data_IF_462083859194
#
_entry.id   IF_462083859194
#
_cell.length_a   1.000
_cell.length_b   1.000
_cell.length_c   1.000
_cell.angle_alpha   90.00
_cell.angle_beta   90.00
_cell.angle_gamma   90.00
#
_symmetry.space_group_name_H-M   'P 1'
#
loop_
_entity.id
_entity.type
_entity.pdbx_description
1 polymer ?
#
# COMPACT_ATOMS: atom_id res chain seq x y z
N UNK A 1 9.78 -1.41 -10.92
CA UNK A 1 9.85 -1.68 -12.28
C UNK A 1 8.44 -2.10 -12.99
N UNK A 2 8.32 -2.11 -14.32
CA UNK A 2 7.42 -2.60 -14.54
C UNK A 2 7.41 -4.24 -14.34
N UNK A 3 6.40 -4.40 -13.49
CA UNK A 3 5.78 -5.56 -13.60
C UNK A 3 4.81 -6.25 -14.40
N UNK A 4 4.10 -6.74 -15.43
CA UNK A 4 4.08 -7.49 -16.57
C UNK A 4 3.27 -9.17 -15.93
N UNK A 5 2.00 -9.36 -16.75
CA UNK A 5 1.61 -10.55 -16.05
C UNK A 5 2.00 -11.71 -17.17
N UNK A 6 2.93 -12.48 -16.64
CA UNK A 6 3.08 -14.12 -16.77
C UNK A 6 2.60 -14.67 -18.40
N UNK A 7 1.50 -14.67 -18.14
CA UNK A 7 0.61 -15.12 -18.84
C UNK A 7 -0.01 -14.02 -19.85
N UNK A 8 0.25 -12.85 -19.48
CA UNK A 8 -0.50 -11.83 -20.62
C UNK A 8 0.51 -10.44 -20.79
N UNK A 9 1.82 -10.48 -21.42
CA UNK A 9 3.04 -9.82 -21.10
C UNK A 9 3.25 -8.67 -21.60
N UNK A 10 1.69 -7.85 -22.10
CA UNK A 10 1.71 -6.73 -22.71
C UNK A 10 0.41 -6.10 -21.78
N UNK A 11 0.56 -6.97 -20.10
CA UNK A 11 -0.84 -5.98 -19.59
C UNK A 11 -0.03 -5.96 -18.08
N UNK A 12 -0.49 -4.96 -17.65
CA UNK A 12 0.28 -4.59 -16.22
C UNK A 12 -0.37 -5.80 -15.03
N UNK A 13 0.36 -5.98 -14.18
CA UNK A 13 0.17 -6.30 -12.72
C UNK A 13 0.51 -5.13 -12.52
N UNK A 14 1.39 -4.31 -12.49
CA UNK A 14 1.81 -3.34 -11.54
C UNK A 14 2.76 -2.45 -12.15
N UNK A 15 2.65 -0.58 -12.34
CA UNK A 15 3.33 0.20 -12.78
C UNK A 15 3.60 0.85 -11.58
N UNK A 16 3.94 0.16 -10.26
CA UNK A 16 3.92 0.88 -9.02
C UNK A 16 2.99 1.16 -8.08
N UNK A 17 3.40 1.54 -6.93
CA UNK A 17 2.15 1.62 -5.84
C UNK A 17 1.70 3.02 -5.59
N UNK A 18 0.57 3.09 -4.90
CA UNK A 18 -0.22 4.32 -4.17
C UNK A 18 -1.04 4.31 -3.03
N UNK A 19 -0.31 5.37 -2.45
CA UNK A 19 -1.53 5.37 -1.33
C UNK A 19 -2.15 6.23 -0.87
N UNK A 20 -3.43 6.14 -0.61
CA UNK A 20 -4.34 7.64 -0.71
C UNK A 20 -4.79 7.94 0.46
N UNK A 21 -5.01 9.20 0.37
CA UNK A 21 -4.94 10.04 1.59
C UNK A 21 -6.03 9.65 2.71
N UNK A 22 -7.33 8.77 2.60
CA UNK A 22 -8.05 8.31 3.08
C UNK A 22 -7.57 7.03 3.94
N UNK A 23 -6.06 6.23 3.56
CA UNK A 23 -6.05 5.19 4.20
C UNK A 23 -5.84 4.04 3.49
N UNK A 24 -6.22 4.04 1.99
CA UNK A 24 -6.36 3.23 1.37
C UNK A 24 -4.90 2.78 0.10
N UNK A 25 -3.79 1.79 0.10
CA UNK A 25 -3.38 1.49 -0.44
C UNK A 25 -3.75 1.32 -2.00
N UNK A 26 -3.08 1.11 -2.59
CA UNK A 26 -3.27 0.28 -4.43
C UNK A 26 -2.06 0.10 -5.30
N UNK A 27 -2.36 -0.25 -6.66
CA UNK A 27 -1.61 -0.62 -7.44
C UNK A 27 -1.73 0.38 -8.70
N UNK A 28 -0.68 1.15 -9.66
CA UNK A 28 -0.80 1.55 -10.64
C UNK A 28 -1.01 0.80 -11.47
N UNK A 29 -1.65 1.02 -12.81
CA UNK A 29 -2.29 0.52 -14.31
C UNK A 29 -2.29 -0.79 -13.95
N UNK A 30 -3.05 -1.56 -13.19
CA UNK A 30 -3.43 -3.31 -12.37
C UNK A 30 -4.10 -3.33 -14.10
N UNK A 31 -4.08 -4.18 -14.96
CA UNK A 31 -4.75 -5.20 -15.94
C UNK A 31 -5.04 -4.12 -17.17
N UNK A 32 -4.16 -3.32 -17.21
CA UNK A 32 -4.26 -1.98 -18.36
C UNK A 32 -3.25 -2.81 -19.22
N UNK A 33 -3.78 -2.63 -20.37
CA UNK A 33 -2.26 -2.96 -21.29
C UNK A 33 -1.36 -1.76 -21.28
N UNK A 34 0.21 -2.44 -21.43
CA UNK A 34 0.98 -1.41 -21.76
C UNK A 34 0.77 -0.93 -23.83
N UNK A 35 0.70 0.29 -23.08
CA UNK A 35 0.63 0.94 -24.65
C UNK A 35 1.70 2.25 -24.84
N UNK A 36 2.41 2.20 -23.86
CA UNK A 36 3.40 3.05 -23.44
C UNK A 36 2.86 4.18 -22.12
N UNK A 37 2.08 4.14 -21.84
CA UNK A 37 1.64 4.99 -20.62
C UNK A 37 2.58 5.05 -19.67
N UNK A 38 2.68 4.27 -19.02
CA UNK A 38 3.81 4.55 -18.26
C UNK A 38 5.42 4.19 -18.47
N UNK A 39 5.74 4.81 -19.49
CA UNK A 39 7.22 4.79 -20.03
C UNK A 39 8.03 5.61 -19.51
N UNK A 40 8.07 6.51 -18.31
CA UNK A 40 8.32 7.57 -17.58
C UNK A 40 9.24 7.01 -16.28
N UNK A 41 10.21 7.69 -16.09
CA UNK A 41 10.85 7.29 -14.91
C UNK A 41 10.27 8.61 -14.18
N UNK A 42 9.79 8.17 -12.96
CA UNK A 42 8.82 9.07 -11.93
C UNK A 42 8.97 8.41 -10.60
N UNK A 43 8.73 9.56 -9.82
CA UNK A 43 8.67 9.56 -8.16
C UNK A 43 7.38 8.68 -7.70
N UNK A 44 7.23 7.46 -7.20
CA UNK A 44 5.84 6.35 -6.81
C UNK A 44 5.68 7.02 -5.13
N UNK A 45 4.53 6.58 -4.43
CA UNK A 45 4.84 6.23 -3.21
C UNK A 45 5.14 4.72 -2.87
N UNK A 46 5.07 3.97 -3.35
CA UNK A 46 5.76 2.77 -2.93
C UNK A 46 5.88 1.53 -4.37
N UNK A 47 6.35 0.60 -4.07
CA UNK A 47 6.69 -0.44 -5.12
C UNK A 47 6.43 -1.55 -4.67
N UNK A 48 5.57 -2.59 -5.31
CA UNK A 48 5.52 -4.27 -5.05
C UNK A 48 6.61 -4.69 -4.65
N UNK A 49 6.61 -5.99 -3.78
CA UNK A 49 7.73 -6.29 -3.09
C UNK A 49 8.38 -7.44 -4.41
N UNK A 50 7.68 -8.09 -5.24
CA UNK A 50 8.33 -9.15 -6.04
C UNK A 50 8.73 -8.04 -7.31
N UNK A 51 8.88 -6.45 -7.74
CA UNK A 51 9.90 -5.88 -8.51
C UNK A 51 10.57 -4.59 -7.62
N UNK A 52 10.72 -4.72 -6.43
CA UNK A 52 11.62 -3.81 -5.38
C UNK A 52 13.26 -4.06 -5.29
N UNK A 53 14.17 -3.23 -5.51
CA UNK A 53 15.16 -3.23 -5.11
C UNK A 53 15.55 -2.10 -4.60
N UNK A 54 16.22 -2.17 -2.41
CA UNK A 54 16.58 -1.38 -1.95
C UNK A 54 17.86 -1.30 -1.90
N UNK A 55 18.93 -0.23 -1.87
CA UNK A 55 19.94 0.16 -0.90
C UNK A 55 20.09 0.00 0.09
N UNK A 56 21.08 -0.80 0.11
CA UNK A 56 21.07 -1.51 1.63
C UNK A 56 21.36 -0.28 2.53
N UNK A 57 21.90 0.78 2.78
CA UNK A 57 21.89 2.06 4.10
C UNK A 57 20.41 2.51 4.30
N UNK A 58 19.09 2.29 3.17
CA UNK A 58 17.81 2.66 3.62
C UNK A 58 17.64 1.53 4.16
N UNK A 59 17.57 -0.08 3.93
CA UNK A 59 17.38 -1.04 5.17
C UNK A 59 17.90 -1.10 6.22
N UNK A 60 19.48 -0.61 6.58
CA UNK A 60 19.76 -0.39 7.58
C UNK A 60 19.60 1.02 8.46
N UNK A 61 18.74 1.78 7.78
CA UNK A 61 18.33 2.48 8.63
C UNK A 61 16.53 2.73 9.10
N UNK A 62 15.90 2.22 7.78
CA UNK A 62 13.63 2.20 8.60
C UNK A 62 14.29 0.61 9.12
N UNK A 63 14.85 -0.40 9.13
CA UNK A 63 14.40 -1.49 9.11
C UNK A 63 14.11 -2.61 7.95
N UNK A 64 14.06 -3.84 8.02
CA UNK A 64 13.53 -4.78 7.11
C UNK A 64 11.69 -5.08 7.14
N UNK A 65 11.28 -6.03 6.58
CA UNK A 65 9.88 -6.36 6.42
C UNK A 65 9.12 -6.42 8.06
N UNK A 66 7.88 -5.69 8.36
CA UNK A 66 7.97 -6.54 9.81
C UNK A 66 6.87 -7.18 9.59
N UNK A 67 7.27 -8.67 10.33
CA UNK A 67 6.70 -9.95 10.54
C UNK A 67 4.80 -9.90 11.10
N UNK A 68 4.83 -8.73 11.48
CA UNK A 68 3.43 -8.37 12.22
C UNK A 68 2.56 -8.64 11.55
N UNK A 69 2.97 -8.23 9.62
CA UNK A 69 2.01 -7.56 8.57
C UNK A 69 2.04 -9.42 8.30
N UNK A 70 2.78 -9.80 8.09
CA UNK A 70 3.03 -11.46 7.79
C UNK A 70 2.74 -11.70 6.33
N UNK A 71 1.53 -11.09 5.92
CA UNK A 71 1.12 -11.30 4.45
C UNK A 71 0.34 -9.80 3.99
N UNK A 72 0.48 -9.63 2.41
CA UNK A 72 0.12 -8.03 2.41
C UNK A 72 0.06 -7.09 3.16
N UNK A 73 0.84 -5.95 2.79
CA UNK A 73 0.96 -4.75 2.91
C UNK A 73 2.72 -4.26 3.66
N UNK A 74 3.07 -5.57 3.63
CA UNK A 74 4.32 -5.53 4.65
C UNK A 74 5.60 -4.34 3.21
N UNK A 75 5.43 -4.60 2.25
CA UNK A 75 5.97 -3.41 1.07
C UNK A 75 5.64 -1.92 1.16
N UNK A 76 4.09 -2.09 1.22
CA UNK A 76 3.72 -0.69 1.69
C UNK A 76 4.02 -0.60 2.81
N UNK A 77 4.01 -0.94 3.85
CA UNK A 77 4.83 -0.35 5.22
C UNK A 77 6.10 -0.12 5.08
N UNK A 78 7.26 -0.92 3.94
CA UNK A 78 8.61 -0.21 3.84
C UNK A 78 8.75 0.98 2.99
N UNK A 79 7.49 0.83 1.88
CA UNK A 79 7.17 2.40 1.18
C UNK A 79 6.96 3.48 2.01
N UNK A 80 5.96 3.24 2.98
CA UNK A 80 5.73 4.46 4.48
C UNK A 80 7.07 4.87 4.54
N UNK A 81 7.66 3.74 5.73
CA UNK A 81 9.23 4.34 6.10
C UNK A 81 9.90 4.81 5.51
N UNK A 82 10.29 4.59 4.00
CA UNK A 82 11.02 5.06 2.90
C UNK A 82 10.68 6.37 3.08
N UNK A 83 9.53 7.13 2.48
CA UNK A 83 9.26 8.40 2.59
C UNK A 83 9.28 8.95 4.03
N UNK A 84 9.18 8.34 4.51
CA UNK A 84 8.96 9.25 6.16
C UNK A 84 10.32 9.69 6.63
N UNK A 85 11.36 8.75 6.03
CA UNK A 85 12.96 9.21 6.56
C UNK A 85 13.34 10.30 4.96
N UNK A 86 12.21 10.57 4.20
CA UNK A 86 12.89 11.38 3.23
C UNK A 86 13.49 10.41 2.22
N UNK A 87 13.44 9.51 1.69
CA UNK A 87 13.73 8.40 0.73
C UNK A 87 13.28 8.40 -0.66
N UNK A 88 13.12 8.73 -1.88
CA UNK A 88 12.52 8.79 -2.44
C UNK A 88 11.88 7.00 -3.83
N UNK A 89 10.78 6.56 -3.68
CA UNK A 89 10.29 5.31 -4.66
C UNK A 89 10.61 5.56 -5.72
N UNK A 90 11.15 5.59 -6.58
CA UNK A 90 11.53 5.47 -8.24
C UNK A 90 10.64 4.58 -8.91
N UNK A 91 10.06 4.77 -9.92
CA UNK A 91 9.76 3.76 -10.61
C UNK A 91 10.54 3.85 -11.82
N UNK A 92 10.98 2.70 -12.26
CA UNK A 92 12.15 2.36 -13.46
C UNK A 92 11.06 2.10 -14.44
N UNK A 93 10.87 2.36 -15.98
CA UNK A 93 10.13 1.51 -16.99
C UNK A 93 11.11 0.69 -17.72
N UNK A 94 12.33 0.94 -17.72
CA UNK A 94 13.22 -0.39 -17.81
C UNK A 94 13.25 -1.28 -17.40
N UNK A 95 13.48 -1.22 -16.38
CA UNK A 95 12.91 -2.31 -15.29
C UNK A 95 12.21 -3.29 -15.56
N UNK A 96 12.15 -4.92 -16.06
CA UNK A 96 10.99 -5.08 -16.96
C UNK A 96 10.89 -6.98 -15.32
N UNK A 97 9.69 -6.75 -15.14
CA UNK A 97 9.71 -8.26 -14.26
C UNK A 97 8.12 -9.09 -15.07
N UNK A 98 8.21 -10.58 -14.93
CA UNK A 98 7.11 -10.98 -15.59
C UNK A 98 6.83 -11.58 -14.22
N UNK A 99 5.54 -11.47 -14.10
CA UNK A 99 5.28 -11.98 -12.36
C UNK A 99 3.96 -13.19 -12.77
N UNK A 100 4.31 -14.65 -12.79
CA UNK A 100 3.36 -15.14 -12.66
C UNK A 100 1.99 -15.41 -11.26
N UNK A 101 1.00 -14.66 -11.83
CA UNK A 101 -0.10 -13.97 -10.74
C UNK A 101 -1.12 -16.03 -10.38
N UNK A 102 -0.57 -16.31 -9.06
CA UNK A 102 -1.49 -17.11 -8.67
C UNK A 102 -2.93 -16.78 -7.58
N UNK A 103 -3.89 -17.30 -7.63
CA UNK A 103 -5.17 -17.29 -7.36
C UNK A 103 -5.39 -16.55 -5.60
N UNK A 104 -4.03 -16.20 -5.13
CA UNK A 104 -3.58 -15.41 -4.16
C UNK A 104 -4.05 -13.94 -3.97
N UNK A 105 -4.24 -13.88 -4.85
CA UNK A 105 -4.57 -12.19 -5.07
C UNK A 105 -6.19 -11.76 -5.67
N UNK A 106 -6.71 -12.10 -4.16
CA UNK A 106 -8.46 -12.40 -4.27
C UNK A 106 -8.93 -13.53 -3.58
N UNK A 107 -8.13 -14.15 -2.92
CA UNK A 107 -8.10 -15.17 -2.30
C UNK A 107 -8.72 -15.01 -1.13
N UNK A 108 -9.15 -16.07 0.19
CA UNK A 108 -9.75 -15.75 1.66
C UNK A 108 -9.14 -15.34 2.52
N UNK A 109 -7.46 -15.64 2.54
CA UNK A 109 -6.43 -15.18 3.14
C UNK A 109 -5.82 -13.58 2.88
N UNK A 110 -6.01 -13.44 1.65
CA UNK A 110 -5.59 -12.09 1.34
C UNK A 110 -6.25 -11.19 1.84
N UNK A 111 -7.49 -11.57 1.47
CA UNK A 111 -8.81 -10.53 2.20
C UNK A 111 -8.99 -10.44 3.53
N UNK A 112 -8.83 -11.74 3.85
CA UNK A 112 -8.61 -10.98 5.40
C UNK A 112 -7.30 -10.15 6.07
N UNK A 113 -6.02 -10.72 5.34
CA UNK A 113 -4.26 -9.86 6.18
C UNK A 113 -5.10 -8.25 5.54
N UNK A 114 -5.62 -8.19 4.14
CA UNK A 114 -6.48 -6.66 3.82
C UNK A 114 -6.57 -5.89 4.57
N UNK A 115 -7.91 -6.58 5.19
CA UNK A 115 -9.03 -5.92 6.55
C UNK A 115 -8.25 -5.65 7.60
N UNK A 116 -6.94 -6.79 7.97
CA UNK A 116 -6.42 -5.89 9.14
C UNK A 116 -5.35 -5.15 9.08
N UNK A 117 -4.44 -5.09 7.67
CA UNK A 117 -3.23 -4.67 7.54
C UNK A 117 -3.48 -3.08 7.27
N UNK A 118 -4.59 -3.11 6.72
CA UNK A 118 -5.00 -1.42 5.87
C UNK A 118 -5.14 -0.50 7.33
N UNK A 119 -5.78 -1.30 8.58
CA UNK A 119 -5.70 -0.30 10.16
C UNK A 119 -3.72 -0.39 10.42
N UNK A 120 -3.34 -1.54 10.09
CA UNK A 120 -2.07 -1.51 10.61
C UNK A 120 -1.36 -0.72 10.15
N UNK A 121 -1.29 -0.18 8.29
CA UNK A 121 -0.58 0.90 8.01
C UNK A 121 -1.01 2.14 8.69
N UNK A 122 -2.13 2.76 8.91
CA UNK A 122 -2.78 4.19 9.23
C UNK A 122 -2.14 4.06 10.58
N UNK A 123 -2.51 3.10 11.90
CA UNK A 123 -2.13 3.21 12.84
C UNK A 123 -0.13 3.01 13.53
N UNK A 124 0.16 2.06 12.56
CA UNK A 124 1.51 2.36 12.40
C UNK A 124 2.48 3.26 11.59
N UNK A 125 2.12 4.17 10.89
CA UNK A 125 2.62 4.84 9.50
C UNK A 125 2.12 6.11 9.65
N UNK A 126 0.72 6.69 9.28
CA UNK A 126 0.22 7.73 9.35
C UNK A 126 0.51 8.66 10.12
N UNK A 127 1.00 10.12 9.78
CA UNK A 127 1.36 10.87 10.53
C UNK A 127 0.10 11.81 11.55
N UNK A 128 0.49 11.68 12.90
CA UNK A 128 -0.85 12.22 13.62
C UNK A 128 -1.78 13.50 13.00
N UNK A 129 -0.80 14.76 12.89
CA UNK A 129 -1.39 15.81 12.18
C UNK A 129 -2.33 15.52 11.11
N UNK A 130 -1.89 14.62 9.60
CA UNK A 130 -2.25 13.86 8.80
C UNK A 130 -3.54 13.25 8.93
N UNK A 131 -3.56 12.44 10.13
CA UNK A 131 -4.28 11.26 10.68
C UNK A 131 -5.49 12.36 11.23
N UNK A 132 -5.23 13.25 11.70
CA UNK A 132 -6.22 14.14 12.09
C UNK A 132 -7.11 15.22 11.22
N UNK A 133 -6.01 15.40 10.30
CA UNK A 133 -6.50 16.58 9.07
C UNK A 133 -7.69 15.23 8.37
N UNK A 134 -7.37 14.23 7.74
CA UNK A 134 -8.22 12.57 7.05
C UNK A 134 -8.86 11.73 7.76
N UNK A 135 -8.92 12.28 9.07
CA UNK A 135 -9.95 11.20 9.91
C UNK A 135 -11.39 10.48 9.05
N UNK A 136 -11.90 11.67 9.55
CA UNK A 136 -13.45 11.47 8.12
C UNK A 136 -13.67 10.79 7.11
N UNK A 137 -12.34 11.38 5.97
CA UNK A 137 -12.21 10.44 5.01
C UNK A 137 -11.62 9.19 5.32
N UNK A 138 -10.85 9.04 5.97
CA UNK A 138 -10.00 7.41 6.58
C UNK A 138 -11.41 6.56 7.03
N UNK A 139 -12.27 7.26 7.96
CA UNK A 139 -13.60 6.07 8.70
C UNK A 139 -14.19 5.94 7.43
N UNK A 140 -14.65 6.95 6.74
CA UNK A 140 -15.82 6.42 5.70
C UNK A 140 -15.17 5.67 4.83
N UNK A 141 -13.82 5.40 4.10
CA UNK A 141 -13.41 4.73 3.77
C UNK A 141 -13.21 3.55 4.00
N UNK A 142 -13.21 3.20 5.26
CA UNK A 142 -12.99 2.14 6.34
C UNK A 142 -14.54 1.45 6.39
N UNK A 143 -15.47 2.30 6.31
CA UNK A 143 -17.08 1.90 6.28
C UNK A 143 -17.79 1.72 5.20
N UNK A 144 -16.94 2.33 4.36
CA UNK A 144 -17.66 1.29 2.94
C UNK A 144 -17.01 0.50 2.24
N UNK A 145 -15.45 -0.02 2.87
CA UNK A 145 -15.37 -1.15 2.21
C UNK A 145 -16.44 -2.46 3.59
N UNK A 146 -16.62 -2.42 4.12
CA UNK A 146 -17.11 -2.54 5.69
C UNK A 146 -18.45 -3.29 4.98
N UNK A 147 -19.37 -1.77 4.35
CA UNK A 147 -20.77 -2.23 3.55
C UNK A 147 -20.57 -2.91 2.52
N UNK A 148 -19.33 -2.60 1.72
CA UNK A 148 -19.40 -3.41 0.63
C UNK A 148 -18.96 -4.93 0.91
N UNK A 149 -18.46 -5.57 2.24
CA UNK A 149 -17.98 -6.92 2.25
C UNK A 149 -19.51 -7.34 3.14
N UNK A 150 -20.09 -6.22 4.03
CA UNK A 150 -21.89 -6.77 4.55
C UNK A 150 -22.60 -7.09 3.16
N UNK A 151 -22.40 -6.57 2.26
CA UNK A 151 -23.48 -6.76 0.94
C UNK A 151 -23.43 -7.75 0.33
N UNK A 152 -21.75 -8.15 -0.01
CA UNK A 152 -20.78 -9.82 -0.56
C UNK A 152 -20.96 -10.68 0.69
N UNK A 153 -21.66 -10.69 1.64
CA UNK A 153 -21.93 -11.53 2.88
C UNK A 153 -21.75 -13.00 2.51
N UNK A 154 -22.17 -13.40 1.55
CA UNK A 154 -22.17 -15.09 1.10
C UNK A 154 -21.07 -15.09 0.25
N UNK A 155 -19.93 -14.37 0.13
CA UNK A 155 -18.83 -14.60 -0.46
C UNK A 155 -17.81 -14.73 0.39
N UNK A 156 -16.49 -15.94 0.74
CA UNK A 156 -15.96 -15.84 2.15
C UNK A 156 -14.54 -15.34 2.07
N UNK A 157 -14.34 -14.79 0.96
CA UNK A 157 -13.45 -13.50 0.81
C UNK A 157 -13.87 -12.35 1.53
N UNK A 158 -15.38 -11.99 1.39
CA UNK A 158 -15.95 -10.83 2.14
C UNK A 158 -16.42 -10.84 3.85
N UNK A 159 -16.47 -12.09 3.95
CA UNK A 159 -16.55 -12.63 5.90
C UNK A 159 -15.10 -12.90 6.09
N UNK A 160 -14.12 -12.70 5.22
CA UNK A 160 -12.80 -12.93 5.97
C UNK A 160 -12.18 -11.44 5.88
N UNK A 161 -12.55 -10.69 4.97
CA UNK A 161 -12.34 -9.25 5.17
C UNK A 161 -12.89 -8.66 6.36
N UNK A 162 -14.34 -8.57 7.18
CA UNK A 162 -14.53 -8.37 7.96
C UNK A 162 -14.02 -8.49 9.43
N UNK A 163 -13.71 -10.23 8.95
CA UNK A 163 -12.81 -10.87 10.55
C UNK A 163 -11.54 -10.41 10.40
N UNK A 164 -10.84 -9.93 9.02
CA UNK A 164 -9.40 -9.63 8.95
C UNK A 164 -9.58 -7.81 10.32
N UNK A 165 -10.50 -7.05 9.32
CA UNK A 165 -10.99 -5.82 10.42
C UNK A 165 -11.12 -5.68 11.93
N UNK A 166 -11.93 -6.97 12.36
CA UNK A 166 -12.03 -7.08 13.79
C UNK A 166 -10.54 -7.42 14.37
N UNK A 167 -10.18 -8.29 14.21
CA UNK A 167 -8.66 -8.88 14.28
C UNK A 167 -7.87 -7.75 14.21
N UNK A 168 -7.74 -6.84 13.52
CA UNK A 168 -6.84 -5.78 13.21
C UNK A 168 -7.27 -4.54 14.64
N UNK A 169 -8.57 -4.57 15.71
CA UNK A 169 -8.99 -3.42 16.10
C UNK A 169 -7.77 -3.89 17.62
N UNK A 170 -7.33 -4.91 17.90
CA UNK A 170 -6.52 -4.96 19.24
C UNK A 170 -5.33 -5.05 19.10
N UNK A 171 -4.38 -5.25 17.53
CA UNK A 171 -3.29 -4.99 17.10
C UNK A 171 -3.12 -3.37 17.01
N UNK A 172 -4.28 -2.46 16.84
CA UNK A 172 -4.05 -0.97 17.01
C UNK A 172 -3.36 -0.35 17.94
N UNK A 173 -3.32 -1.13 19.09
CA UNK A 173 -2.38 -0.29 20.27
C UNK A 173 -0.77 -0.82 19.92
N UNK A 174 -0.66 -2.33 19.19
CA UNK A 174 0.42 -2.30 19.04
C UNK A 174 1.58 -1.88 17.63
N UNK A 175 0.64 -1.59 16.93
CA UNK A 175 1.29 -0.94 16.12
C UNK A 175 1.20 0.85 16.09
N UNK A 176 0.59 1.75 17.24
CA UNK A 176 0.61 2.90 17.60
C UNK A 176 1.98 2.93 18.43
N UNK A 177 2.11 2.33 19.31
CA UNK A 177 3.57 1.84 20.29
C UNK A 177 4.95 1.94 18.94
N UNK A 178 4.91 0.87 18.04
CA UNK A 178 5.61 1.14 16.54
C UNK A 178 5.81 2.55 16.22
N UNK A 179 4.71 3.35 16.02
CA UNK A 179 4.32 4.46 15.70
C UNK A 179 5.68 5.53 16.11
N UNK A 180 6.14 5.45 17.46
CA UNK A 180 6.80 6.20 18.05
C UNK A 180 8.00 5.89 17.54
N UNK A 181 8.63 5.05 17.31
CA UNK A 181 10.34 4.55 16.37
C UNK A 181 9.84 5.53 14.85
N UNK A 182 8.82 5.13 13.57
CA UNK A 182 8.79 5.63 12.95
C UNK A 182 8.51 6.89 13.07
N UNK A 183 8.16 7.90 13.98
CA UNK A 183 8.28 9.09 13.71
C UNK A 183 9.70 10.05 13.90
N UNK A 184 10.33 9.07 15.07
CA UNK A 184 11.69 9.29 15.13
C UNK A 184 12.41 9.55 13.89
N UNK A 185 12.17 8.49 12.79
CA UNK A 185 13.00 8.39 11.44
C UNK A 185 12.56 9.64 10.78
N UNK A 186 11.38 10.14 10.88
CA UNK A 186 11.20 11.62 10.19
C UNK A 186 11.52 12.79 10.16
N UNK A 187 11.99 12.61 8.57
CA UNK A 187 12.61 13.77 7.96
C UNK A 187 11.77 14.65 7.27
N UNK A 188 10.94 14.22 6.60
CA UNK A 188 9.72 15.32 5.57
C UNK A 188 8.57 15.43 6.49
N UNK A 189 8.38 17.06 6.35
CA UNK A 189 7.34 17.85 6.71
C UNK A 189 5.94 17.27 6.02
N UNK A 190 5.02 17.53 6.33
CA UNK A 190 3.37 17.23 5.96
C UNK A 190 2.78 17.35 4.77
N UNK A 191 3.77 18.50 4.17
CA UNK A 191 3.14 18.72 2.87
C UNK A 191 3.82 18.12 1.49
N UNK A 192 5.55 18.01 2.15
CA UNK A 192 6.06 16.95 0.99
C UNK A 192 5.19 15.72 1.23
N UNK A 193 5.17 15.23 2.41
CA UNK A 193 4.41 13.59 2.26
C UNK A 193 3.04 13.75 1.84
N UNK A 194 2.05 14.87 2.21
CA UNK A 194 0.95 15.01 1.07
C UNK A 194 1.26 14.83 -0.46
N UNK A 195 2.05 15.30 -0.99
CA UNK A 195 2.80 15.65 -2.33
C UNK A 195 2.83 14.23 -3.29
N UNK A 196 3.38 13.19 -2.19
CA UNK A 196 3.57 12.12 -2.77
C UNK A 196 1.93 10.65 -2.45
N UNK A 197 1.15 11.60 -1.63
CA UNK A 197 -0.05 10.29 -1.66
C UNK A 197 -1.08 11.08 -2.47
N UNK A 198 -2.38 10.14 -2.80
CA UNK A 198 -3.05 10.27 -4.19
C UNK A 198 -4.00 10.87 -3.31
N UNK A 199 -4.65 11.95 -4.01
CA UNK A 199 -5.92 12.37 -4.07
C UNK A 199 -7.03 11.06 -3.99
N UNK A 200 -8.26 11.49 -3.54
CA UNK A 200 -9.61 10.46 -3.55
C UNK A 200 -9.81 10.20 -4.71
N UNK A 201 -9.67 11.58 -5.71
CA UNK A 201 -10.79 11.55 -6.92
C UNK A 201 -9.75 11.30 -8.41
N UNK A 202 -8.74 11.12 -7.68
CA UNK A 202 -7.33 11.23 -8.90
C UNK A 202 -7.12 9.37 -9.25
N UNK A 203 -8.18 9.17 -10.46
CA UNK A 203 -8.02 7.80 -11.21
C UNK A 203 -6.34 7.76 -11.43
N UNK A 204 -6.35 6.12 -10.59
CA UNK A 204 -4.82 6.34 -10.61
C UNK A 204 -3.99 5.76 -12.13
N UNK A 205 -5.13 6.41 -12.95
CA UNK A 205 -4.32 6.20 -14.45
C UNK A 205 -3.53 7.68 -14.80
N UNK A 206 -3.69 8.65 -14.33
CA UNK A 206 -2.88 9.93 -15.09
C UNK A 206 -2.17 10.74 -14.37
N UNK A 207 -1.29 9.95 -13.56
CA UNK A 207 0.18 10.43 -13.43
C UNK A 207 1.05 9.15 -14.44
#
# INVERSE_FOLDING_TARGET
>A
GKMLLFDRRDHFHTAGDFYRIDGIPGNRGVWQKDVGQFNQVEQVFGACGGSSAYRRTLIDEIGFLDDDFFFSCEDVDISWRANLAGWQVLYVPTAVIYHKLKATGGSVIGSYYDGRNFLYLIWKNYPTSLLKKHWRKILAAQLDITKAALRAWRGEAARARLRGQLAGLPGIFKMWRKRKKINALRRIDDDSLTAVLTPIDDPPSHR
#
